data_IF_682387407762
#
_entry.id   IF_682387407762
#
_cell.length_a   1.000
_cell.length_b   1.000
_cell.length_c   1.000
_cell.angle_alpha   90.00
_cell.angle_beta   90.00
_cell.angle_gamma   90.00
#
_symmetry.space_group_name_H-M   'P 1'
#
loop_
_entity.id
_entity.type
_entity.pdbx_description
1 polymer ?
#
# COMPACT_ATOMS: atom_id res chain seq x y z
N UNK A 1 11.70 11.83 1.55
CA UNK A 1 10.94 12.84 1.66
C UNK A 1 9.52 11.91 1.39
N UNK A 2 9.31 12.08 2.99
CA UNK A 2 7.61 11.99 2.97
C UNK A 2 6.46 12.64 2.42
N UNK A 3 5.57 12.19 1.91
CA UNK A 3 3.85 13.28 1.91
C UNK A 3 2.97 12.27 2.31
N UNK A 4 1.78 13.31 2.49
CA UNK A 4 0.90 13.21 3.20
C UNK A 4 -0.43 14.15 2.26
N UNK A 5 -1.40 13.45 2.06
CA UNK A 5 -2.48 13.99 1.23
C UNK A 5 -3.65 13.40 2.51
N UNK A 6 -5.12 14.61 2.88
CA UNK A 6 -5.73 14.34 3.50
C UNK A 6 -7.08 14.53 2.50
N UNK A 7 -8.27 13.48 2.84
CA UNK A 7 -9.36 14.04 2.21
C UNK A 7 -10.52 13.22 3.41
N UNK A 8 -10.91 14.03 4.33
CA UNK A 8 -12.12 14.05 5.07
C UNK A 8 -11.15 13.03 6.38
N UNK A 9 -12.01 11.80 6.86
CA UNK A 9 -11.43 10.88 8.00
C UNK A 9 -10.42 10.19 7.42
N UNK A 10 -10.05 10.22 5.98
CA UNK A 10 -8.99 9.44 4.90
C UNK A 10 -7.72 10.17 5.05
N UNK A 11 -6.29 9.34 4.79
CA UNK A 11 -5.61 9.64 4.20
C UNK A 11 -4.24 9.11 3.60
N UNK A 12 -3.47 9.49 2.74
CA UNK A 12 -2.11 8.69 2.06
C UNK A 12 -1.19 9.30 2.83
N UNK A 13 -0.33 8.51 2.83
CA UNK A 13 1.06 8.42 3.36
C UNK A 13 1.96 7.97 2.66
N UNK A 14 3.33 8.02 1.96
CA UNK A 14 4.70 7.83 1.79
C UNK A 14 5.86 7.37 2.78
N UNK A 15 5.22 7.55 3.86
CA UNK A 15 6.19 7.20 4.93
C UNK A 15 5.99 5.32 5.04
N UNK A 16 7.04 5.10 4.72
CA UNK A 16 7.11 3.62 4.83
C UNK A 16 6.76 3.07 6.53
N UNK A 17 7.43 3.97 7.25
CA UNK A 17 7.33 3.66 8.71
C UNK A 17 6.17 3.66 9.56
N UNK A 18 5.00 3.97 8.75
CA UNK A 18 3.89 3.90 9.36
C UNK A 18 2.60 2.89 8.52
N UNK A 19 3.55 1.95 7.47
CA UNK A 19 2.81 0.89 7.23
C UNK A 19 2.50 0.06 8.04
N UNK A 20 0.94 -0.80 8.32
CA UNK A 20 0.91 -2.51 8.84
C UNK A 20 1.37 -2.93 8.01
N UNK A 21 2.75 -4.54 7.78
CA UNK A 21 3.17 -4.98 6.79
C UNK A 21 2.25 -6.11 7.07
N UNK A 22 1.47 -6.34 8.50
CA UNK A 22 0.91 -7.50 8.93
C UNK A 22 -0.34 -7.40 7.87
N UNK A 23 -0.87 -6.46 8.15
CA UNK A 23 -1.98 -5.96 7.41
C UNK A 23 -1.66 -6.55 5.51
N UNK A 24 -0.69 -5.53 5.52
CA UNK A 24 -0.61 -5.47 3.77
C UNK A 24 0.05 -7.29 3.44
N UNK A 25 0.59 -8.29 4.30
CA UNK A 25 1.18 -8.95 4.02
C UNK A 25 -0.47 -10.33 3.49
N UNK A 26 -1.15 -10.04 4.81
CA UNK A 26 -2.62 -10.88 5.02
C UNK A 26 -3.19 -10.86 3.77
N UNK A 27 -3.49 -9.62 3.35
CA UNK A 27 -4.06 -9.50 2.27
C UNK A 27 -2.98 -10.01 0.90
N UNK A 28 -2.03 -9.49 1.11
CA UNK A 28 -1.48 -9.81 -0.59
C UNK A 28 -1.31 -11.52 -0.58
N UNK A 29 -0.96 -12.03 0.58
CA UNK A 29 -1.35 -13.48 0.77
C UNK A 29 -2.09 -14.27 0.29
N UNK A 30 -3.01 -13.66 0.29
CA UNK A 30 -4.56 -14.24 -0.18
C UNK A 30 -5.17 -13.86 -1.31
N UNK A 31 -4.08 -12.60 -2.17
CA UNK A 31 -4.78 -12.78 -3.17
C UNK A 31 -4.62 -13.11 -4.35
N UNK A 32 -5.30 -13.22 -5.66
CA UNK A 32 -4.76 -14.32 -6.79
C UNK A 32 -3.33 -13.62 -7.71
N UNK A 33 -2.73 -12.96 -7.28
CA UNK A 33 -1.35 -12.33 -7.78
C UNK A 33 -0.40 -12.38 -6.80
N UNK A 34 -0.57 -12.41 -5.30
CA UNK A 34 0.48 -12.53 -4.69
C UNK A 34 0.56 -13.62 -3.60
N UNK A 35 -0.13 -14.73 -3.91
CA UNK A 35 -0.52 -15.92 -3.34
C UNK A 35 0.60 -16.26 -2.42
N UNK A 36 0.30 -16.87 -1.33
CA UNK A 36 1.83 -17.71 -0.44
C UNK A 36 2.97 -16.45 -0.77
N UNK A 37 2.87 -15.68 -0.95
CA UNK A 37 3.68 -14.53 -0.75
C UNK A 37 4.48 -14.29 0.97
N UNK A 38 5.83 -14.88 0.32
CA UNK A 38 6.33 -14.62 1.80
C UNK A 38 7.13 -13.71 2.68
N UNK A 39 7.05 -13.22 3.96
CA UNK A 39 6.66 -12.50 4.43
C UNK A 39 8.07 -11.62 4.45
N UNK A 40 9.55 -11.88 4.21
CA UNK A 40 10.46 -11.63 4.04
C UNK A 40 10.89 -10.75 2.52
N UNK A 41 10.38 -11.52 1.36
CA UNK A 41 10.14 -11.03 0.46
C UNK A 41 9.22 -10.06 0.19
N UNK A 42 7.95 -9.41 0.51
CA UNK A 42 6.79 -8.50 1.18
C UNK A 42 7.66 -7.38 2.19
N UNK A 43 8.80 -7.63 2.40
CA UNK A 43 9.23 -6.82 3.50
C UNK A 43 10.53 -5.71 2.33
N UNK A 44 10.92 -6.86 2.04
CA UNK A 44 12.20 -6.07 1.17
C UNK A 44 11.77 -5.68 -0.38
N UNK A 45 10.24 -5.93 -0.58
CA UNK A 45 9.98 -5.25 -2.00
C UNK A 45 9.09 -3.94 -1.87
N UNK A 46 8.86 -4.02 -0.56
CA UNK A 46 8.23 -2.58 0.48
C UNK A 46 9.49 -1.73 0.70
N UNK A 47 10.52 -2.22 1.34
CA UNK A 47 11.66 -1.32 1.49
C UNK A 47 12.13 -0.29 0.07
N UNK A 48 12.04 -1.71 -1.18
CA UNK A 48 13.04 -0.95 -2.00
C UNK A 48 11.65 -0.39 -3.28
N UNK A 49 10.45 0.09 -2.64
CA UNK A 49 9.54 0.91 -3.58
C UNK A 49 9.28 1.90 -3.02
N UNK A 50 8.36 2.91 -3.69
CA UNK A 50 7.71 3.83 -2.84
C UNK A 50 6.27 3.47 -2.82
N UNK A 51 5.91 3.65 -1.64
CA UNK A 51 4.73 3.02 -0.89
C UNK A 51 3.63 4.29 -0.97
N UNK A 52 2.30 3.59 -1.14
CA UNK A 52 1.10 5.15 -1.01
C UNK A 52 0.43 3.93 -0.29
N UNK A 53 0.83 4.08 1.43
CA UNK A 53 -0.26 3.51 2.43
C UNK A 53 -1.83 4.30 2.49
N UNK A 54 -2.53 3.95 2.66
CA UNK A 54 -4.13 4.66 2.90
C UNK A 54 -4.66 3.97 3.94
N UNK A 55 -5.16 5.25 4.48
CA UNK A 55 -5.24 5.16 6.10
C UNK A 55 -6.76 5.84 6.20
N UNK A 56 -7.44 5.35 6.82
CA UNK A 56 -8.31 6.23 7.78
C UNK A 56 -8.33 6.01 9.47
N UNK A 57 -8.25 7.49 9.62
CA UNK A 57 -7.66 7.44 11.36
C UNK A 57 -6.39 7.12 11.38
N UNK A 58 -6.00 5.88 12.61
CA UNK A 58 -4.72 5.63 11.94
C UNK A 58 -4.84 4.14 11.77
N UNK A 59 -6.20 3.49 11.24
CA UNK A 59 -6.09 2.16 10.94
C UNK A 59 -5.64 2.14 9.41
N UNK A 60 -4.54 1.26 8.91
CA UNK A 60 -4.03 0.79 7.44
C UNK A 60 -5.30 0.11 6.75
N UNK A 61 -6.04 0.73 5.64
CA UNK A 61 -7.18 0.63 5.23
C UNK A 61 -6.79 -0.16 3.55
N UNK A 62 -5.54 0.37 2.93
CA UNK A 62 -4.72 -0.09 1.63
C UNK A 62 -3.46 0.01 1.28
N UNK A 63 -3.30 0.26 0.18
CA UNK A 63 -2.10 0.19 -0.69
C UNK A 63 -1.91 -0.03 -1.81
N UNK A 64 -0.70 1.08 -2.04
CA UNK A 64 -0.29 0.94 -3.51
C UNK A 64 0.85 1.04 -3.64
N UNK A 65 1.65 0.19 -4.58
CA UNK A 65 3.17 0.42 -4.44
C UNK A 65 3.73 0.35 -6.28
N UNK A 66 4.62 1.04 -6.07
CA UNK A 66 5.23 2.13 -7.23
C UNK A 66 7.19 1.67 -7.43
N UNK A 67 7.09 0.36 -8.20
CA UNK A 67 8.32 0.17 -8.39
C UNK A 67 9.09 1.19 -9.54
N UNK A 68 9.99 1.91 -9.07
CA UNK A 68 10.63 2.64 -10.08
C UNK A 68 12.09 2.93 -9.78
N UNK A 69 12.43 3.71 -10.74
CA UNK A 69 13.64 4.21 -11.05
C UNK A 69 13.87 6.01 -10.27
N UNK A 70 13.07 6.61 -10.10
CA UNK A 70 12.29 7.82 -10.06
C UNK A 70 13.23 8.29 -11.06
N UNK A 71 13.47 8.37 -12.07
CA UNK A 71 13.77 9.06 -13.49
C UNK A 71 12.90 8.54 -14.95
N UNK A 72 13.07 7.13 -15.23
CA UNK A 72 12.43 7.19 -16.47
C UNK A 72 11.14 6.10 -16.85
N UNK A 73 10.93 5.28 -15.40
CA UNK A 73 10.47 4.45 -15.72
C UNK A 73 9.46 4.15 -14.28
N UNK A 74 8.41 3.88 -14.26
CA UNK A 74 7.26 3.34 -12.97
C UNK A 74 6.43 2.18 -13.39
N UNK A 75 6.81 1.11 -12.44
CA UNK A 75 5.65 0.27 -12.45
C UNK A 75 4.31 0.40 -11.32
N UNK A 76 3.25 0.14 -11.25
CA UNK A 76 2.26 0.26 -10.39
C UNK A 76 2.04 -1.17 -10.05
N UNK A 77 2.03 -1.44 -8.73
CA UNK A 77 1.72 -3.00 -8.32
C UNK A 77 0.80 -2.48 -6.99
N UNK A 78 0.30 -3.74 -6.74
CA UNK A 78 -0.34 -4.50 -5.19
C UNK A 78 -0.75 -3.44 -4.74
N UNK A 79 -1.98 -2.68 -5.98
CA UNK A 79 -3.49 -2.15 -5.35
C UNK A 79 -4.26 -3.04 -4.75
N UNK A 80 -4.56 -2.35 -3.84
CA UNK A 80 -5.98 -2.25 -2.79
C UNK A 80 -6.68 -1.84 -1.85
N UNK A 81 -7.55 -1.63 -1.38
CA UNK A 81 -8.42 -1.15 -0.46
C UNK A 81 -9.05 -2.50 0.28
N UNK A 82 -8.95 -2.47 1.73
CA UNK A 82 -9.57 -3.46 2.48
C UNK A 82 -11.75 -3.72 2.21
N UNK A 83 -12.15 -4.87 1.88
CA UNK A 83 -13.59 -5.01 1.58
C UNK A 83 -14.10 -4.03 1.99
N UNK A 84 -14.24 -3.99 3.80
CA UNK A 84 -15.46 -2.87 4.50
C UNK A 84 -15.10 -1.77 4.08
N UNK A 85 -13.84 -0.70 3.17
CA UNK A 85 -13.53 0.37 2.40
C UNK A 85 -13.93 0.76 1.16
N UNK A 86 -14.45 -0.88 0.84
CA UNK A 86 -14.23 -0.36 -1.02
C UNK A 86 -15.99 0.29 -1.09
N UNK A 87 -16.32 0.92 -2.69
CA UNK A 87 -17.49 1.52 -2.73
C UNK A 87 -17.26 3.18 -2.94
N UNK A 88 -15.95 3.53 -2.00
CA UNK A 88 -16.07 4.99 -1.61
C UNK A 88 -15.56 5.73 -2.28
N UNK A 89 -14.85 5.45 -3.49
CA UNK A 89 -14.12 5.96 -4.68
C UNK A 89 -12.71 6.12 -4.14
N UNK A 90 -12.20 5.24 -3.27
CA UNK A 90 -11.11 5.45 -2.49
C UNK A 90 -9.92 4.99 -3.46
N UNK A 91 -10.00 3.59 -4.44
CA UNK A 91 -9.08 3.56 -5.20
C UNK A 91 -9.19 4.32 -7.01
N UNK A 92 -9.88 5.76 -6.74
CA UNK A 92 -9.68 6.46 -7.90
C UNK A 92 -8.15 7.12 -8.30
#
# INVERSE_FOLDING_TARGET
MSYKWERGDYHISTDANQLDVGVVHQFLASSYWARDLPLEVLQRSLKNSLIFGLYKENEQIGLARVITDYATFAYLADVFVLAPYRVQGLGK
#
